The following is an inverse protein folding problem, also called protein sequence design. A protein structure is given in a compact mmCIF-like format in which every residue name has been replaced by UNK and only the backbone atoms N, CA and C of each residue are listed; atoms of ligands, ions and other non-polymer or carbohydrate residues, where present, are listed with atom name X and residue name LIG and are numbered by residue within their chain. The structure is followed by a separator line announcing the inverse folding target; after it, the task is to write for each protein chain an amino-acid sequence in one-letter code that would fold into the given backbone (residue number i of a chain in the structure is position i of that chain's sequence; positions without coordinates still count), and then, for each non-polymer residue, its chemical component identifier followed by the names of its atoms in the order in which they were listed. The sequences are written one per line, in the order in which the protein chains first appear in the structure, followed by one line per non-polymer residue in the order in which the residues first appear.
data_IF_694073064530
#
_entry.id   IF_694073064530
#
_cell.length_a   1.000
_cell.length_b   1.000
_cell.length_c   1.000
_cell.angle_alpha   90.00
_cell.angle_beta   90.00
_cell.angle_gamma   90.00
#
_symmetry.space_group_name_H-M   'P 1'
#
loop_
_entity.id
_entity.type
_entity.pdbx_description
1 polymer ?
#
# COMPACT_ATOMS: atom_id res chain seq x y z
N UNK A 1 6.19 9.15 -13.14
CA UNK A 1 6.66 8.54 -11.64
C UNK A 1 7.43 9.26 -10.38
N UNK A 2 8.56 9.80 -11.48
CA UNK A 2 8.86 10.98 -10.15
C UNK A 2 8.40 11.99 -9.61
N UNK A 3 7.40 12.73 -10.04
CA UNK A 3 6.56 13.55 -9.51
C UNK A 3 5.61 12.17 -8.12
N UNK A 4 4.99 11.59 -8.54
CA UNK A 4 4.71 10.77 -7.46
C UNK A 4 5.80 10.44 -6.24
N UNK A 5 6.89 10.00 -6.58
CA UNK A 5 8.06 9.76 -5.91
C UNK A 5 7.92 11.11 -4.58
N UNK A 6 8.40 11.98 -5.03
CA UNK A 6 7.88 13.32 -4.56
C UNK A 6 7.31 13.27 -3.65
N UNK A 7 6.22 13.45 -4.20
CA UNK A 7 4.65 13.70 -3.43
C UNK A 7 4.82 12.75 -2.23
N UNK A 8 4.88 11.26 -2.44
CA UNK A 8 5.11 10.11 -1.31
C UNK A 8 6.31 10.76 -0.11
N UNK A 9 7.16 11.34 -0.34
CA UNK A 9 8.47 11.49 0.06
C UNK A 9 8.08 12.69 1.56
N UNK A 10 6.98 13.78 1.01
CA UNK A 10 6.23 14.55 2.02
C UNK A 10 5.34 14.24 2.85
N UNK A 11 4.57 12.49 2.38
CA UNK A 11 3.30 12.03 2.89
C UNK A 11 3.63 11.05 3.93
N UNK A 12 3.11 11.54 4.61
CA UNK A 12 2.73 10.29 6.24
C UNK A 12 2.02 9.48 6.13
N UNK A 13 0.49 9.57 6.15
CA UNK A 13 -0.57 8.80 6.07
C UNK A 13 -1.03 8.34 4.91
N UNK A 14 -1.25 7.13 5.31
CA UNK A 14 -1.68 6.20 3.59
C UNK A 14 -2.73 5.03 4.06
N UNK A 15 -4.04 5.37 3.63
CA UNK A 15 -4.84 4.13 3.16
C UNK A 15 -4.69 3.23 2.33
N UNK A 16 -4.93 1.74 2.89
CA UNK A 16 -4.41 0.89 2.07
C UNK A 16 -6.04 0.18 1.48
N UNK A 17 -6.38 -0.52 0.39
CA UNK A 17 -7.45 -1.48 0.22
C UNK A 17 -6.82 -2.49 -0.82
N UNK A 18 -7.22 -3.54 -0.65
CA UNK A 18 -6.87 -5.02 -1.70
C UNK A 18 -7.89 -5.61 -1.96
N UNK A 19 -8.15 -5.92 -3.44
CA UNK A 19 -8.65 -6.71 -4.24
C UNK A 19 -8.42 -8.06 -4.88
N UNK A 20 -8.97 -9.18 -4.20
CA UNK A 20 -8.18 -10.68 -4.72
C UNK A 20 -9.16 -10.96 -6.46
N UNK A 21 -8.74 -11.57 -6.79
CA UNK A 21 -8.81 -12.13 -7.84
C UNK A 21 -10.31 -12.91 -7.82
N UNK A 22 -11.06 -12.89 -8.40
CA UNK A 22 -12.82 -13.73 -8.51
C UNK A 22 -12.56 -15.17 -8.15
N UNK A 23 -11.59 -15.71 -9.21
CA UNK A 23 -10.92 -17.19 -9.92
C UNK A 23 -10.37 -17.59 -8.47
N UNK A 24 -9.18 -16.94 -8.13
CA UNK A 24 -8.61 -18.07 -7.16
C UNK A 24 -8.35 -17.05 -5.47
N UNK A 25 -8.91 -15.95 -5.73
CA UNK A 25 -8.77 -15.08 -4.32
C UNK A 25 -7.52 -14.83 -4.40
N UNK A 26 -6.45 -15.02 -4.96
CA UNK A 26 -5.58 -14.25 -5.02
C UNK A 26 -5.29 -13.15 -5.03
N UNK A 27 -4.35 -12.34 -4.07
CA UNK A 27 -4.22 -10.29 -4.39
C UNK A 27 -3.84 -10.36 -5.87
N UNK A 28 -4.65 -9.26 -5.89
CA UNK A 28 -4.98 -8.90 -7.60
C UNK A 28 -4.46 -7.55 -8.06
N UNK A 29 -5.05 -6.50 -7.11
CA UNK A 29 -4.46 -5.55 -6.72
C UNK A 29 -4.45 -4.64 -5.16
N UNK A 30 -3.31 -4.23 -5.49
CA UNK A 30 -3.54 -3.09 -4.06
C UNK A 30 -3.95 -1.49 -4.33
N UNK A 31 -4.91 -1.02 -3.67
CA UNK A 31 -4.83 0.51 -3.78
C UNK A 31 -4.55 1.16 -2.51
N UNK A 32 -3.74 2.25 -2.41
CA UNK A 32 -2.67 2.98 -1.66
C UNK A 32 -3.29 4.36 -2.06
N UNK A 33 -4.30 5.22 -1.27
CA UNK A 33 -4.51 6.69 -1.29
C UNK A 33 -3.53 7.41 -0.09
N UNK A 34 -2.91 8.45 -0.92
CA UNK A 34 -1.96 9.21 0.19
C UNK A 34 -2.96 9.92 0.85
N UNK A 35 -2.63 10.60 1.94
CA UNK A 35 -3.17 11.58 3.28
C UNK A 35 -2.39 12.90 3.35
N UNK A 36 -2.45 13.87 2.52
CA UNK A 36 -1.64 14.79 3.07
C UNK A 36 -1.43 15.93 3.84
N UNK A 37 -1.02 16.72 4.12
CA UNK A 37 -1.70 17.82 4.64
C UNK A 37 -1.99 19.02 3.98
N UNK A 38 -1.52 18.62 2.75
CA UNK A 38 -2.20 19.76 1.87
C UNK A 38 -2.31 19.35 0.45
N UNK A 39 -3.18 19.15 -0.47
CA UNK A 39 -3.68 18.74 -1.61
C UNK A 39 -2.60 18.86 -2.99
N UNK A 40 -2.16 18.33 -3.87
CA UNK A 40 -3.47 16.85 -4.14
C UNK A 40 -3.01 15.73 -2.97
N UNK A 41 -4.59 15.15 -3.52
CA UNK A 41 -4.53 13.41 -2.71
C UNK A 41 -4.52 12.89 -3.93
N UNK A 42 -3.31 11.68 -4.03
CA UNK A 42 -3.39 10.72 -4.82
C UNK A 42 -3.98 9.59 -4.59
N UNK A 43 -4.53 8.62 -5.82
CA UNK A 43 -4.38 7.30 -5.41
C UNK A 43 -3.70 6.61 -6.49
N UNK A 44 -2.81 5.38 -5.77
CA UNK A 44 -1.80 4.24 -6.25
C UNK A 44 -2.62 3.02 -6.82
N UNK A 45 -3.10 2.88 -7.93
CA UNK A 45 -3.45 1.47 -7.92
C UNK A 45 -2.19 0.71 -8.42
N UNK A 46 -2.03 -0.53 -7.86
CA UNK A 46 -0.67 -1.18 -8.36
C UNK A 46 -1.27 -3.00 -8.51
N UNK A 47 -1.60 -3.09 -10.00
CA UNK A 47 -1.86 -4.42 -10.52
C UNK A 47 -1.01 -5.36 -10.10
N UNK A 48 -1.14 -6.53 -9.38
CA UNK A 48 0.20 -7.16 -9.00
C UNK A 48 0.65 -8.78 -10.14
N UNK A 49 -0.55 -8.77 -10.66
CA UNK A 49 -0.02 -9.95 -11.95
C UNK A 49 0.21 -9.17 -13.06
N UNK A 50 0.57 -7.78 -13.63
CA UNK A 50 0.86 -7.14 -14.36
C UNK A 50 1.99 -6.19 -13.98
N UNK A 51 2.62 -6.59 -13.21
CA UNK A 51 4.31 -5.89 -12.73
C UNK A 51 4.86 -5.68 -14.13
N UNK A 52 5.77 -4.63 -13.97
CA UNK A 52 6.80 -5.10 -15.20
C UNK A 52 8.16 -5.98 -14.25
N UNK A 53 8.81 -6.88 -15.50
CA UNK A 53 10.04 -7.18 -14.82
C UNK A 53 11.09 -6.76 -13.55
N UNK A 54 11.19 -7.74 -12.93
CA UNK A 54 12.41 -7.31 -12.38
C UNK A 54 13.44 -6.36 -12.01
N UNK A 55 14.21 -6.63 -13.31
CA UNK A 55 15.00 -5.71 -13.64
C UNK A 55 14.78 -5.16 -14.24
N UNK A 56 13.94 -4.21 -14.83
CA UNK A 56 13.40 -3.19 -15.31
C UNK A 56 13.55 -1.61 -14.33
N UNK A 57 13.63 -0.72 -14.56
CA UNK A 57 13.81 0.74 -14.41
C UNK A 57 12.30 0.89 -13.90
N UNK A 58 11.72 1.14 -14.41
CA UNK A 58 9.82 0.86 -13.50
C UNK A 58 9.83 0.14 -12.60
N UNK A 59 10.21 -1.21 -12.48
CA UNK A 59 9.91 -1.82 -11.18
C UNK A 59 10.75 -0.97 -10.40
N UNK A 60 11.86 -0.51 -10.37
CA UNK A 60 12.80 -0.16 -9.15
C UNK A 60 12.13 0.89 -8.84
N UNK A 61 11.85 1.93 -9.62
CA UNK A 61 10.75 3.03 -9.06
C UNK A 61 9.70 2.54 -8.62
N UNK A 62 8.98 1.48 -8.45
CA UNK A 62 7.54 1.21 -8.05
C UNK A 62 8.45 0.72 -6.62
N UNK A 63 9.44 -0.15 -6.23
CA UNK A 63 10.22 -0.51 -5.03
C UNK A 63 10.53 0.19 -4.25
N UNK A 64 10.71 2.00 -5.16
CA UNK A 64 11.47 2.89 -4.03
C UNK A 64 10.04 3.20 -3.52
N UNK A 65 9.15 3.18 -4.46
CA UNK A 65 7.58 4.15 -4.11
C UNK A 65 6.92 3.46 -2.57
N UNK A 66 7.58 1.98 -2.97
CA UNK A 66 7.08 1.14 -1.65
C UNK A 66 8.00 0.88 -0.84
N UNK A 67 9.00 1.28 -0.37
CA UNK A 67 10.13 1.36 0.44
C UNK A 67 10.13 2.99 0.97
N UNK A 68 8.70 3.94 0.62
CA UNK A 68 8.78 5.45 1.03
C UNK A 68 7.33 5.47 1.44
N UNK A 69 6.78 4.25 1.63
CA UNK A 69 5.03 4.23 2.44
C UNK A 69 6.00 3.88 3.53
N UNK A 70 6.32 2.46 3.33
CA UNK A 70 6.45 1.79 4.26
C UNK A 70 7.60 2.06 5.47
N UNK A 71 8.42 3.56 5.66
CA UNK A 71 9.11 3.81 6.73
C UNK A 71 8.45 3.94 7.57
N UNK A 72 9.50 3.98 9.25
CA UNK A 72 8.94 3.74 10.20
C UNK A 72 8.08 5.12 10.42
N UNK A 73 8.44 6.10 10.02
CA UNK A 73 7.52 7.65 10.50
C UNK A 73 5.98 7.23 10.06
N UNK A 74 5.43 6.61 9.18
CA UNK A 74 4.35 6.57 8.38
C UNK A 74 3.08 5.91 9.19
N UNK A 75 2.21 6.66 8.76
CA UNK A 75 1.16 5.44 9.32
C UNK A 75 -0.03 5.17 8.01
N UNK A 76 -0.15 3.59 8.53
CA UNK A 76 -0.89 2.26 7.51
C UNK A 76 -2.22 1.92 8.31
N UNK A 77 -3.19 2.73 7.70
CA UNK A 77 -4.61 2.74 7.93
C UNK A 77 -5.36 1.52 6.75
N UNK A 78 -5.96 0.54 7.43
CA UNK A 78 -6.53 -0.33 6.40
C UNK A 78 -7.92 -1.26 7.44
N UNK A 79 -8.74 -1.22 5.96
CA UNK A 79 -9.87 -1.68 6.76
C UNK A 79 -10.15 -3.22 7.17
N UNK A 80 -9.50 -3.57 8.27
CA UNK A 80 -8.92 -5.24 8.63
C UNK A 80 -7.28 -5.19 9.46
N UNK A 81 -6.80 -6.26 9.38
CA UNK A 81 -5.28 -6.31 9.53
C UNK A 81 -4.58 -6.62 8.56
N UNK A 82 -3.95 -5.17 8.25
CA UNK A 82 -2.85 -4.65 6.78
C UNK A 82 -2.14 -6.23 7.07
N UNK A 83 -1.68 -6.70 7.44
CA UNK A 83 -0.98 -7.76 7.81
C UNK A 83 -1.51 -9.03 6.74
N UNK A 84 -2.57 -9.38 7.19
CA UNK A 84 -3.35 -10.50 6.43
C UNK A 84 -3.52 -9.97 5.17
N UNK A 85 -4.00 -8.64 4.56
CA UNK A 85 -4.56 -8.18 3.24
C UNK A 85 -2.46 -8.28 2.40
N UNK A 86 -2.11 -7.50 2.61
CA UNK A 86 -0.27 -7.65 2.10
C UNK A 86 0.16 -8.63 2.38
N UNK A 87 0.44 -9.40 2.67
CA UNK A 87 1.21 -10.72 3.08
C UNK A 87 1.38 -11.30 1.77
N UNK A 88 0.58 -11.79 0.97
CA UNK A 88 0.67 -12.32 -0.24
C UNK A 88 1.34 -11.15 -1.31
N UNK A 89 1.67 -10.22 -1.16
CA UNK A 89 2.58 -8.93 -2.15
C UNK A 89 4.06 -9.37 -1.64
N UNK A 90 4.15 -9.83 -0.52
CA UNK A 90 5.75 -10.41 -0.04
C UNK A 90 6.37 -11.33 -1.40
N UNK A 91 5.64 -11.78 -2.08
CA UNK A 91 6.21 -12.53 -3.59
C UNK A 91 6.62 -12.06 -4.85
N UNK A 92 5.76 -10.73 -4.51
CA UNK A 92 6.66 -9.58 -5.86
C UNK A 92 7.30 -8.80 -5.62
N UNK A 93 8.56 -8.80 -4.48
CA UNK A 93 9.60 -7.98 -3.76
C UNK A 93 9.29 -6.59 -3.90
N UNK A 94 7.66 -6.42 -3.36
CA UNK A 94 6.95 -4.73 -3.31
C UNK A 94 7.55 -4.22 -2.15
N UNK A 95 7.04 -5.02 -0.49
CA UNK A 95 7.63 -5.07 0.47
C UNK A 95 8.16 -6.75 1.09
N UNK A 96 8.84 -6.15 2.75
CA UNK A 96 9.09 -7.27 3.41
C UNK A 96 8.52 -7.00 5.14
N UNK A 97 8.28 -8.13 5.66
CA UNK A 97 8.16 -8.13 7.08
C UNK A 97 9.25 -8.81 7.84
N UNK A 98 9.10 -8.13 9.19
CA UNK A 98 8.51 -6.63 9.60
C UNK A 98 8.53 -5.66 8.87
N UNK A 99 7.20 -4.93 8.95
CA UNK A 99 7.27 -3.43 8.24
C UNK A 99 7.39 -2.68 9.52
N UNK A 100 8.14 -1.41 9.59
CA UNK A 100 8.69 -0.40 10.51
C UNK A 100 7.57 0.29 10.38
N UNK A 101 6.78 0.55 9.65
CA UNK A 101 5.70 1.82 9.66
C UNK A 101 4.47 1.44 11.14
N UNK A 102 3.63 2.42 11.34
CA UNK A 102 2.77 2.25 12.44
C UNK A 102 1.43 1.84 11.49
N UNK A 103 0.51 1.08 11.93
CA UNK A 103 -0.63 -0.23 11.42
C UNK A 103 -1.74 0.42 12.08
N UNK A 104 -2.61 0.35 11.87
CA UNK A 104 -3.97 1.23 12.35
C UNK A 104 -5.25 0.16 11.33
N UNK A 105 -5.77 -0.70 12.11
CA UNK A 105 -6.62 -1.31 11.95
C UNK A 105 -8.10 -0.35 12.19
N UNK A 106 -8.86 0.20 11.23
CA UNK A 106 -9.77 1.26 11.19
C UNK A 106 -10.98 0.19 12.03
N UNK A 107 -11.17 -0.35 11.44
CA UNK A 107 -12.27 -1.73 11.25
C UNK A 107 -12.40 -1.71 13.32
N UNK A 108 -11.94 -2.05 14.07
CA UNK A 108 -11.75 -1.81 15.23
C UNK A 108 -12.37 -0.66 15.94
N UNK A 109 -12.36 0.56 15.22
CA UNK A 109 -13.26 1.84 15.42
C UNK A 109 -14.59 2.06 15.09
N UNK A 110 -15.00 1.17 14.44
CA UNK A 110 -16.58 0.96 13.67
C UNK A 110 -17.22 -0.42 14.51
N UNK A 111 -16.75 -1.00 15.43
CA UNK A 111 -17.68 -1.86 16.38
C UNK A 111 -18.91 -1.64 16.17
N UNK A 112 -19.37 -0.41 16.52
CA UNK A 112 -20.57 -0.08 16.82
C UNK A 112 -21.24 0.30 15.83
N UNK A 113 -20.95 0.39 14.72
CA UNK A 113 -21.95 0.80 13.38
C UNK A 113 -22.80 -0.65 12.95
N UNK A 114 -22.59 -1.70 13.32
CA UNK A 114 -22.88 -2.97 13.04
C UNK A 114 -23.85 -3.83 14.52
N UNK A 115 -23.79 -2.69 15.26
CA UNK A 115 -24.84 -3.06 16.31
C UNK A 115 -26.01 -2.06 16.42
#
# INVERSE_FOLDING_TARGET
MQKLIDHVRHCHEFTFDTEGEKSNKQLALIQIQTIPQQLPCFVVLVELLHLPSFNTLIFVKIKQLFTLIFQSKNKLYSWGPLRKELYPAVNYELLEWPITSQIFDIQLGFSDWYT
#
